data_IF_536412085519
#
_entry.id   IF_536412085519
#
_cell.length_a   1.000
_cell.length_b   1.000
_cell.length_c   1.000
_cell.angle_alpha   90.00
_cell.angle_beta   90.00
_cell.angle_gamma   90.00
#
_symmetry.space_group_name_H-M   'P 1'
#
loop_
_entity.id
_entity.type
_entity.pdbx_description
1 polymer ?
#
# COMPACT_ATOMS: atom_id res chain seq x y z
N UNK A 1 -19.83 -19.17 7.76
CA UNK A 1 -20.36 -19.03 6.34
C UNK A 1 -21.24 -19.56 5.11
N UNK A 2 -21.95 -18.91 5.09
CA UNK A 2 -23.45 -19.46 4.12
C UNK A 2 -22.21 -19.10 2.63
N UNK A 3 -23.04 -20.11 1.55
CA UNK A 3 -22.28 -19.61 0.50
C UNK A 3 -22.92 -18.44 -0.31
N UNK A 4 -23.51 -17.44 0.46
CA UNK A 4 -24.41 -16.04 0.09
C UNK A 4 -23.11 -15.35 0.06
N UNK A 5 -22.43 -15.42 0.99
CA UNK A 5 -21.60 -14.74 1.62
C UNK A 5 -19.89 -14.04 0.86
N UNK A 6 -19.69 -15.11 -0.42
CA UNK A 6 -19.02 -14.79 -1.31
C UNK A 6 -19.10 -14.51 -2.77
N UNK A 7 -18.45 -13.50 -2.92
CA UNK A 7 -18.27 -12.91 -4.07
C UNK A 7 -17.67 -13.54 -5.59
N UNK A 8 -17.97 -13.96 -6.85
CA UNK A 8 -17.39 -14.08 -7.77
C UNK A 8 -16.26 -12.86 -8.38
N UNK A 9 -15.47 -13.14 -8.36
CA UNK A 9 -14.29 -12.32 -9.06
C UNK A 9 -13.80 -12.93 -10.10
N UNK A 10 -14.55 -12.21 -10.95
CA UNK A 10 -14.29 -12.30 -12.72
C UNK A 10 -13.23 -12.18 -13.11
N UNK A 11 -12.34 -10.80 -12.81
CA UNK A 11 -11.43 -10.43 -13.07
C UNK A 11 -10.26 -10.47 -11.63
N UNK A 12 -9.18 -11.16 -11.59
CA UNK A 12 -8.59 -10.93 -10.38
C UNK A 12 -7.66 -9.58 -10.69
N UNK A 13 -7.06 -9.85 -11.94
CA UNK A 13 -6.16 -8.41 -12.24
C UNK A 13 -6.75 -7.17 -11.99
N UNK A 14 -7.96 -7.34 -12.73
CA UNK A 14 -8.42 -5.50 -12.80
C UNK A 14 -8.89 -5.54 -11.31
N UNK A 15 -9.31 -6.34 -10.52
CA UNK A 15 -9.63 -6.25 -9.04
C UNK A 15 -8.51 -5.51 -8.31
N UNK A 16 -7.47 -6.07 -8.51
CA UNK A 16 -5.75 -6.07 -7.40
C UNK A 16 -5.70 -4.54 -8.03
N UNK A 17 -5.47 -4.26 -9.62
CA UNK A 17 -4.65 -3.31 -10.07
C UNK A 17 -5.77 -1.62 -9.73
N UNK A 18 -7.54 -1.98 -9.61
CA UNK A 18 -8.14 -1.01 -8.95
C UNK A 18 -7.78 -0.66 -7.38
N UNK A 19 -7.83 -1.76 -6.27
CA UNK A 19 -7.45 -1.63 -5.36
C UNK A 19 -5.68 -0.87 -5.23
N UNK A 20 -5.06 -1.35 -6.00
CA UNK A 20 -4.13 -0.68 -5.59
C UNK A 20 -3.73 0.77 -5.73
N UNK A 21 -4.80 1.49 -6.88
CA UNK A 21 -5.11 2.81 -6.50
C UNK A 21 -5.14 3.54 -5.72
N UNK A 22 -6.94 2.62 -5.47
CA UNK A 22 -7.94 3.22 -4.10
C UNK A 22 -6.58 3.52 -3.46
N UNK A 23 -5.88 2.26 -2.70
CA UNK A 23 -4.89 2.87 -1.64
C UNK A 23 -4.24 3.79 -1.69
N UNK A 24 -3.33 3.66 -3.07
CA UNK A 24 -2.34 4.94 -3.77
C UNK A 24 -3.14 6.03 -3.44
N UNK A 25 -3.91 6.37 -4.26
CA UNK A 25 -4.11 7.76 -4.44
C UNK A 25 -5.15 8.40 -3.17
N UNK A 26 -5.12 7.40 -1.76
CA UNK A 26 -6.24 7.69 -0.99
C UNK A 26 -5.10 8.77 -0.04
N UNK A 27 -4.02 8.64 -0.16
CA UNK A 27 -2.88 9.58 0.15
C UNK A 27 -2.71 10.88 -0.49
N UNK A 28 -3.06 11.37 -1.66
CA UNK A 28 -3.23 12.44 -2.45
C UNK A 28 -3.96 13.43 -1.56
N UNK A 29 -3.44 14.71 -1.46
CA UNK A 29 -4.49 15.91 -0.55
C UNK A 29 -5.56 16.78 -1.51
N UNK A 30 -5.61 16.31 -2.69
CA UNK A 30 -6.54 16.49 -3.29
C UNK A 30 -7.65 15.84 -3.10
N UNK A 31 -7.48 14.16 -2.36
CA UNK A 31 -8.72 13.54 -2.19
C UNK A 31 -9.14 13.44 -1.12
N UNK A 32 -8.64 13.84 -0.02
CA UNK A 32 -9.23 14.21 1.67
C UNK A 32 -10.82 15.21 1.76
N UNK A 33 -10.67 15.76 1.02
CA UNK A 33 -12.18 16.76 0.62
C UNK A 33 -13.27 15.93 -0.31
N UNK A 34 -12.52 15.02 -1.26
CA UNK A 34 -13.44 14.15 -1.77
C UNK A 34 -14.76 13.58 -0.71
N UNK A 35 -16.02 13.22 -1.70
CA UNK A 35 -17.04 12.41 -0.61
C UNK A 35 -16.54 11.23 -1.71
N UNK A 36 -16.98 10.06 -1.26
CA UNK A 36 -16.84 8.56 -1.47
C UNK A 36 -17.18 8.43 -3.10
N UNK A 37 -18.26 8.64 -3.54
CA UNK A 37 -18.44 8.53 -4.90
C UNK A 37 -17.78 9.68 -6.14
N UNK A 38 -17.54 10.47 -5.37
CA UNK A 38 -16.29 11.08 -6.11
C UNK A 38 -15.36 11.00 -6.38
N UNK A 39 -14.68 10.12 -5.09
CA UNK A 39 -13.14 9.44 -5.22
C UNK A 39 -12.98 8.86 -5.68
N UNK A 40 -14.39 7.10 -5.54
CA UNK A 40 -14.24 5.92 -6.60
C UNK A 40 -14.33 6.12 -8.10
N UNK A 41 -15.17 7.20 -8.45
CA UNK A 41 -15.46 7.53 -9.80
C UNK A 41 -13.74 8.23 -10.11
N UNK A 42 -13.08 9.01 -9.65
CA UNK A 42 -11.62 9.49 -10.18
C UNK A 42 -10.65 8.28 -10.44
N UNK A 43 -10.91 7.32 -9.41
CA UNK A 43 -10.09 6.30 -9.49
C UNK A 43 -10.61 5.53 -10.33
N UNK A 44 -11.89 5.17 -10.99
CA UNK A 44 -12.04 4.27 -12.00
C UNK A 44 -11.75 4.74 -13.35
N UNK A 45 -11.85 6.17 -13.56
CA UNK A 45 -11.06 6.60 -14.52
C UNK A 45 -9.96 7.05 -14.89
N UNK A 46 -9.20 6.76 -14.03
CA UNK A 46 -7.55 6.57 -14.08
C UNK A 46 -7.06 5.46 -15.17
N UNK A 47 -6.46 6.14 -15.85
CA UNK A 47 -6.06 5.16 -17.19
C UNK A 47 -5.04 4.27 -16.50
N UNK A 48 -5.02 3.17 -16.79
CA UNK A 48 -3.98 2.25 -16.89
C UNK A 48 -2.51 2.68 -17.46
N UNK A 49 -2.57 3.85 -17.14
CA UNK A 49 -0.90 4.00 -17.78
C UNK A 49 -0.04 3.79 -16.34
N UNK A 50 1.19 3.28 -16.95
CA UNK A 50 2.57 2.76 -16.20
C UNK A 50 2.99 3.79 -15.15
N UNK A 51 2.13 4.17 -13.44
CA UNK A 51 2.73 4.49 -12.50
C UNK A 51 4.26 4.03 -12.15
N UNK A 52 5.38 4.41 -11.96
CA UNK A 52 6.29 3.57 -11.57
C UNK A 52 6.88 4.07 -10.04
N UNK A 53 6.31 4.86 -9.49
CA UNK A 53 6.01 5.10 -7.92
C UNK A 53 5.11 4.60 -7.43
N UNK A 54 3.71 4.01 -7.81
CA UNK A 54 2.84 2.92 -7.68
C UNK A 54 3.73 1.78 -7.39
N UNK A 55 4.42 1.08 -8.43
CA UNK A 55 4.53 -0.08 -9.37
C UNK A 55 5.91 -0.15 -7.55
N UNK A 56 6.70 1.08 -7.30
CA UNK A 56 7.49 0.50 -6.54
C UNK A 56 7.10 0.71 -5.12
N UNK A 57 6.05 1.41 -5.03
CA UNK A 57 4.94 1.04 -3.48
C UNK A 57 4.26 -0.04 -3.47
N UNK A 58 3.52 -0.36 -3.92
CA UNK A 58 2.51 -1.16 -4.36
C UNK A 58 3.02 -2.22 -5.14
N UNK A 59 4.09 -2.88 -5.61
CA UNK A 59 4.31 -3.73 -6.58
C UNK A 59 3.29 -4.89 -6.80
N UNK A 60 2.48 -4.93 -8.27
CA UNK A 60 1.37 -6.12 -8.91
C UNK A 60 1.58 -7.33 -8.06
N UNK A 61 2.91 -8.31 -8.37
CA UNK A 61 3.40 -9.38 -8.01
C UNK A 61 2.65 -9.30 -6.31
N UNK A 62 3.39 -8.37 -5.64
CA UNK A 62 3.23 -8.62 -4.20
C UNK A 62 1.46 -8.34 -3.75
N UNK A 63 1.04 -7.90 -4.28
CA UNK A 63 -0.49 -7.76 -3.90
C UNK A 63 -0.72 -8.57 -4.73
N UNK A 64 -0.74 -9.09 -5.87
CA UNK A 64 -1.41 -10.51 -5.95
C UNK A 64 -1.00 -11.85 -4.89
N UNK A 65 0.32 -11.72 -4.39
CA UNK A 65 0.35 -12.32 -3.36
C UNK A 65 -0.60 -12.39 -2.28
N UNK A 66 -0.49 -11.57 -1.50
CA UNK A 66 -1.17 -11.06 -0.57
C UNK A 66 -3.08 -11.42 -1.02
N UNK A 67 -3.16 -10.94 -2.30
CA UNK A 67 -4.66 -10.97 -2.24
C UNK A 67 -5.33 -12.40 -2.72
N UNK A 68 -4.18 -13.27 -3.45
CA UNK A 68 -4.77 -14.81 -3.25
C UNK A 68 -4.35 -15.07 -1.84
N UNK A 69 -4.35 -15.06 -1.00
CA UNK A 69 -3.96 -15.69 0.61
C UNK A 69 -5.44 -15.11 1.37
N UNK A 70 -5.98 -14.36 0.59
CA UNK A 70 -7.89 -13.65 0.89
C UNK A 70 -9.02 -14.55 0.24
N UNK A 71 -8.40 -15.64 -0.79
CA UNK A 71 -9.75 -16.02 -1.82
C UNK A 71 -9.33 -17.33 -1.87
N UNK A 72 -10.56 -18.02 -2.47
CA UNK A 72 -10.77 -19.87 -2.21
C UNK A 72 -11.10 -20.06 -3.97
N UNK A 73 -10.60 -21.37 -4.64
CA UNK A 73 -10.99 -21.70 -6.46
C UNK A 73 -11.73 -22.52 -5.60
N UNK A 74 -12.84 -22.49 -6.33
CA UNK A 74 -13.66 -23.66 -6.59
C UNK A 74 -14.28 -23.66 -8.01
N UNK A 75 -14.40 -24.92 -8.54
CA UNK A 75 -15.13 -25.11 -10.09
C UNK A 75 -13.88 -24.25 -11.35
N UNK A 76 -12.90 -23.85 -10.90
CA UNK A 76 -12.29 -22.90 -11.65
C UNK A 76 -12.54 -21.33 -11.32
N UNK A 77 -13.40 -21.15 -10.74
CA UNK A 77 -13.72 -19.90 -10.49
C UNK A 77 -13.16 -19.13 -9.01
N UNK A 78 -13.02 -17.83 -9.13
CA UNK A 78 -12.33 -17.47 -7.57
C UNK A 78 -13.16 -16.85 -6.63
N UNK A 79 -13.11 -16.73 -5.86
CA UNK A 79 -13.96 -16.38 -4.58
C UNK A 79 -13.16 -15.48 -3.33
N UNK A 80 -14.34 -14.39 -3.16
CA UNK A 80 -13.68 -13.83 -1.90
C UNK A 80 -14.58 -13.07 -1.16
N UNK A 81 -14.71 -13.10 0.03
CA UNK A 81 -15.81 -12.13 0.86
C UNK A 81 -15.64 -10.61 1.28
N UNK A 82 -16.63 -9.85 1.56
CA UNK A 82 -15.89 -9.00 1.73
C UNK A 82 -15.48 -8.29 2.93
N UNK A 83 -15.37 -9.40 3.99
CA UNK A 83 -14.94 -8.59 4.68
C UNK A 83 -13.15 -9.28 5.08
N UNK A 84 -13.04 -10.21 3.86
CA UNK A 84 -11.42 -10.48 3.66
C UNK A 84 -10.99 -9.72 2.14
N UNK A 85 -11.98 -9.58 1.26
CA UNK A 85 -11.78 -7.94 0.40
C UNK A 85 -10.92 -6.88 1.34
N UNK A 86 -11.91 -6.01 2.91
CA UNK A 86 -11.62 -5.19 3.61
C UNK A 86 -10.06 -5.19 3.68
N UNK A 87 -10.05 -6.85 4.49
CA UNK A 87 -8.99 -6.89 5.44
C UNK A 87 -7.71 -7.01 4.37
N UNK A 88 -7.59 -7.45 2.96
CA UNK A 88 -7.12 -7.01 1.87
C UNK A 88 -6.36 -5.92 1.50
N UNK A 89 -7.40 -4.74 1.60
CA UNK A 89 -7.03 -3.63 1.07
C UNK A 89 -6.41 -3.05 2.83
N UNK A 90 -6.48 -3.30 3.50
CA UNK A 90 -5.69 -2.86 5.06
C UNK A 90 -4.72 -3.26 4.59
N UNK A 91 -3.86 -4.58 4.21
CA UNK A 91 -2.99 -5.00 3.80
C UNK A 91 -2.39 -4.24 3.13
N UNK A 92 -2.85 -4.41 1.74
CA UNK A 92 -2.18 -3.06 0.91
C UNK A 92 -1.93 -1.93 1.49
N UNK A 93 -3.12 -1.22 2.10
CA UNK A 93 -2.29 0.09 3.05
C UNK A 93 -1.05 -0.12 3.88
N UNK A 94 -0.92 -0.75 4.77
CA UNK A 94 0.39 -1.09 6.02
C UNK A 94 1.42 -1.35 4.84
N UNK A 95 1.34 -2.40 3.54
CA UNK A 95 2.60 -2.49 2.61
C UNK A 95 3.24 -0.97 2.40
N UNK A 96 2.45 -0.61 2.14
CA UNK A 96 2.67 0.88 1.12
C UNK A 96 3.30 1.49 2.06
N UNK A 97 2.77 1.82 3.11
CA UNK A 97 3.23 3.10 4.14
C UNK A 97 4.47 1.80 4.96
N UNK A 98 4.61 0.95 4.92
CA UNK A 98 5.87 0.37 5.20
C UNK A 98 7.01 0.56 3.70
N UNK A 99 6.60 0.53 2.81
CA UNK A 99 7.61 0.51 1.57
C UNK A 99 7.96 2.40 1.75
N UNK A 100 6.89 3.30 2.15
CA UNK A 100 7.34 4.63 2.23
C UNK A 100 8.36 4.63 3.14
N UNK A 101 8.29 3.98 4.35
CA UNK A 101 8.94 4.71 5.68
C UNK A 101 10.09 3.91 5.14
N UNK A 102 10.61 2.47 5.01
CA UNK A 102 11.70 1.91 4.52
C UNK A 102 12.45 2.52 3.46
N UNK A 103 11.74 3.41 2.32
CA UNK A 103 12.06 3.91 0.93
C UNK A 103 12.84 5.20 1.98
N UNK A 104 12.58 6.17 3.24
CA UNK A 104 12.49 7.64 3.58
C UNK A 104 13.92 6.79 4.33
N UNK A 105 14.45 5.83 5.32
CA UNK A 105 15.38 5.19 5.47
C UNK A 105 16.54 4.90 4.82
N UNK A 106 16.22 4.66 3.96
CA UNK A 106 17.30 4.41 2.87
C UNK A 106 17.88 5.11 2.11
N UNK A 107 17.29 6.18 1.96
CA UNK A 107 17.80 7.27 1.67
C UNK A 107 18.19 8.25 2.66
N UNK A 108 18.24 7.58 4.21
CA UNK A 108 18.61 8.85 4.85
C UNK A 108 17.61 10.03 5.05
N UNK A 109 16.81 10.01 4.90
CA UNK A 109 15.60 11.28 5.21
C UNK A 109 14.74 10.91 6.38
N UNK A 110 15.39 9.46 7.61
CA UNK A 110 14.85 9.91 8.85
C UNK A 110 15.78 8.83 9.47
N UNK A 111 15.83 8.82 10.68
CA UNK A 111 16.43 7.75 11.72
C UNK A 111 15.24 6.97 12.18
N UNK A 112 15.85 5.78 12.71
CA UNK A 112 14.64 4.86 13.48
C UNK A 112 15.39 4.04 14.32
N UNK A 113 14.97 3.91 15.66
CA UNK A 113 15.53 3.34 16.86
C UNK A 113 14.15 2.70 17.03
N UNK A 114 14.74 1.09 18.14
CA UNK A 114 13.70 0.59 18.87
C UNK A 114 13.69 0.86 20.07
N UNK A 115 12.44 1.59 20.37
CA UNK A 115 12.34 1.74 22.17
C UNK A 115 11.68 0.81 22.93
N UNK A 116 12.24 0.37 23.62
CA UNK A 116 12.02 -0.90 24.74
C UNK A 116 10.99 -0.90 25.87
N UNK A 117 10.49 0.82 26.03
CA UNK A 117 9.21 1.37 27.14
C UNK A 117 7.57 1.38 26.31
N UNK A 118 8.08 1.62 24.58
CA UNK A 118 6.87 1.35 24.16
C UNK A 118 6.91 0.02 23.26
N UNK A 119 8.00 -0.56 23.24
CA UNK A 119 8.15 -1.60 22.52
C UNK A 119 7.84 -1.50 21.37
N UNK A 120 8.20 -0.38 20.67
CA UNK A 120 7.42 0.05 19.01
C UNK A 120 8.91 0.73 18.17
N UNK A 121 8.71 0.57 17.01
CA UNK A 121 9.62 1.25 16.39
C UNK A 121 9.51 3.25 16.37
N UNK A 122 10.32 3.94 16.54
CA UNK A 122 10.76 5.09 16.54
C UNK A 122 10.91 6.04 15.53
N UNK A 123 10.39 6.72 14.84
CA UNK A 123 11.18 7.25 13.17
C UNK A 123 11.32 8.90 13.55
N UNK A 124 11.82 9.78 13.10
CA UNK A 124 12.42 10.91 13.18
C UNK A 124 13.02 11.84 12.13
N UNK A 125 12.25 13.28 11.90
CA UNK A 125 13.28 13.44 10.59
C UNK A 125 14.86 13.92 10.72
N UNK A 126 16.03 13.51 10.13
CA UNK A 126 17.16 14.24 10.37
C UNK A 126 17.03 15.56 9.84
N UNK A 127 17.78 16.30 10.50
CA UNK A 127 18.23 17.79 10.51
C UNK A 127 19.49 18.09 8.97
N UNK A 128 19.01 19.24 8.42
CA UNK A 128 20.03 19.22 7.22
C UNK A 128 21.51 18.72 7.83
N UNK A 129 22.14 18.95 8.98
CA UNK A 129 23.48 19.50 9.19
C UNK A 129 23.58 17.21 9.33
N UNK A 130 22.41 16.93 10.00
CA UNK A 130 22.82 15.44 9.69
C UNK A 130 22.94 14.53 8.45
N UNK A 131 22.05 14.92 7.41
CA UNK A 131 22.05 14.88 6.35
C UNK A 131 23.50 14.98 5.69
N UNK A 132 24.09 15.92 5.95
CA UNK A 132 25.39 16.08 5.16
C UNK A 132 26.41 15.49 5.77
N UNK A 133 26.48 15.22 7.16
CA UNK A 133 27.65 13.88 7.65
C UNK A 133 27.86 13.08 6.98
N UNK A 134 26.37 12.34 6.30
CA UNK A 134 26.26 11.02 5.89
C UNK A 134 26.59 10.77 4.60
N UNK A 135 26.98 12.21 3.71
CA UNK A 135 27.09 12.25 2.54
C UNK A 135 28.97 12.23 2.58
N UNK A 136 30.13 12.42 3.75
CA UNK A 136 31.02 12.66 3.63
C UNK A 136 32.02 11.94 4.84
N UNK A 137 32.47 10.39 4.12
CA UNK A 137 32.95 9.97 5.18
C UNK A 137 34.26 10.30 5.76
N UNK A 138 34.72 10.95 5.09
CA UNK A 138 36.59 11.27 4.88
C UNK A 138 36.72 12.39 6.42
N UNK A 139 35.09 13.00 7.10
CA UNK A 139 35.54 14.01 8.39
C UNK A 139 35.34 13.87 9.67
N UNK A 140 36.10 12.62 10.01
CA UNK A 140 36.32 11.83 11.63
C UNK A 140 37.49 11.46 11.34
#
# INVERSE_FOLDING_TARGET
MGRDDWLEVSNSQKLIDFSRKLVYYNFDDETELMDDVTFLNKIDNIQNDYDPEMDVLLPFEECELIFTSFTFMDNNLLYITDDDYDTFLMQMNRRMISNIVQGLVKKGVLHTAFDNEKNDFIFWVKTEEEMKADEDPEAN
#
